data_IF_595199135901
#
_entry.id   IF_595199135901
#
_cell.length_a   1.000
_cell.length_b   1.000
_cell.length_c   1.000
_cell.angle_alpha   90.00
_cell.angle_beta   90.00
_cell.angle_gamma   90.00
#
_symmetry.space_group_name_H-M   'P 1'
#
loop_
_entity.id
_entity.type
_entity.pdbx_description
1 polymer ?
#
# COMPACT_ATOMS: atom_id res chain seq x y z
N UNK A 1 5.44 35.66 12.02
CA UNK A 1 4.60 35.46 10.88
C UNK A 1 5.90 34.66 10.15
N UNK A 2 5.58 33.48 9.50
CA UNK A 2 6.85 33.41 8.57
C UNK A 2 6.98 34.41 7.26
N UNK A 3 8.92 34.49 6.94
CA UNK A 3 9.21 35.60 5.99
C UNK A 3 9.43 34.77 4.97
N UNK A 4 10.24 35.41 4.08
CA UNK A 4 11.04 34.94 2.56
C UNK A 4 11.95 34.10 3.33
N UNK A 5 12.72 34.54 3.72
CA UNK A 5 14.48 34.33 3.99
C UNK A 5 14.13 33.27 4.96
N UNK A 6 12.93 32.86 5.69
CA UNK A 6 13.20 31.65 6.52
C UNK A 6 12.73 30.24 5.65
N UNK A 7 12.03 30.85 3.98
CA UNK A 7 11.74 29.60 3.60
C UNK A 7 12.90 29.27 2.20
N UNK A 8 13.36 30.14 2.06
CA UNK A 8 14.48 30.57 1.46
C UNK A 8 15.96 29.65 1.80
N UNK A 9 16.41 30.26 3.42
CA UNK A 9 16.94 28.95 3.84
C UNK A 9 16.81 27.49 4.22
N UNK A 10 15.42 27.27 4.52
CA UNK A 10 15.38 25.94 4.68
C UNK A 10 15.00 25.37 3.68
N UNK A 11 14.64 26.18 2.34
CA UNK A 11 14.80 25.13 1.14
C UNK A 11 16.10 24.94 0.76
N UNK A 12 16.98 25.75 0.63
CA UNK A 12 19.02 25.70 0.56
C UNK A 12 19.23 24.74 1.68
N UNK A 13 18.82 24.46 2.57
CA UNK A 13 19.32 23.54 3.85
C UNK A 13 18.50 21.65 3.12
N UNK A 14 17.49 22.08 2.70
CA UNK A 14 16.95 20.68 2.27
C UNK A 14 17.57 19.98 0.69
N UNK A 15 17.98 21.14 0.02
CA UNK A 15 18.60 20.57 -1.40
C UNK A 15 20.11 20.36 -1.12
N UNK A 16 20.79 20.91 -0.18
CA UNK A 16 22.03 20.38 0.27
C UNK A 16 22.24 19.51 1.00
N UNK A 17 21.40 19.24 1.59
CA UNK A 17 21.32 17.63 2.40
C UNK A 17 20.77 16.97 1.79
N UNK A 18 20.16 16.57 1.01
CA UNK A 18 19.54 15.92 -0.23
C UNK A 18 21.15 14.82 -1.31
N UNK A 19 21.21 16.38 -1.49
CA UNK A 19 22.79 16.09 -2.07
C UNK A 19 23.84 15.23 -1.79
N UNK A 20 24.19 16.05 -0.45
CA UNK A 20 24.89 15.53 0.40
C UNK A 20 24.99 13.61 0.49
N UNK A 21 23.35 13.40 0.78
CA UNK A 21 23.06 11.88 0.77
C UNK A 21 22.81 11.09 0.05
N UNK A 22 22.69 11.78 -1.24
CA UNK A 22 22.46 11.05 -2.10
C UNK A 22 23.32 9.78 -2.57
N UNK A 23 24.40 9.95 -2.24
CA UNK A 23 25.34 8.97 -2.74
C UNK A 23 25.13 7.23 -1.43
N UNK A 24 24.47 7.89 -0.56
CA UNK A 24 24.19 6.85 0.09
C UNK A 24 22.84 6.32 0.32
N UNK A 25 21.93 6.86 -0.66
CA UNK A 25 20.62 6.45 -0.62
C UNK A 25 20.37 5.07 -1.77
N UNK A 26 19.92 4.00 -1.05
CA UNK A 26 19.59 2.81 -1.51
C UNK A 26 18.50 3.20 -2.64
N UNK A 27 17.28 3.72 -2.08
CA UNK A 27 16.16 4.34 -2.88
C UNK A 27 16.35 4.61 -4.21
N UNK A 28 16.89 5.63 -4.67
CA UNK A 28 17.45 6.48 -5.60
C UNK A 28 18.27 5.44 -6.46
N UNK A 29 19.49 4.35 -5.86
CA UNK A 29 19.84 3.60 -6.43
C UNK A 29 18.79 2.58 -7.25
N UNK A 30 17.90 1.94 -6.75
CA UNK A 30 16.81 0.73 -6.50
C UNK A 30 15.81 1.98 -7.66
N UNK A 31 15.50 2.37 -6.82
CA UNK A 31 14.10 2.10 -7.17
C UNK A 31 13.80 3.78 -8.17
N UNK A 32 14.79 4.71 -8.10
CA UNK A 32 14.51 5.99 -9.14
C UNK A 32 15.47 6.14 -10.45
N UNK A 33 15.33 6.16 -11.41
CA UNK A 33 16.06 6.50 -12.84
C UNK A 33 15.89 7.68 -12.51
N UNK A 34 15.99 8.44 -13.44
CA UNK A 34 16.30 9.48 -13.79
C UNK A 34 15.11 10.70 -13.47
N UNK A 35 14.93 11.59 -12.60
CA UNK A 35 13.57 12.71 -12.61
C UNK A 35 13.80 13.60 -12.29
N UNK A 36 13.39 14.93 -13.22
CA UNK A 36 13.02 16.24 -13.00
C UNK A 36 11.85 16.77 -11.99
N UNK A 37 12.55 17.30 -11.02
CA UNK A 37 11.44 17.75 -9.84
C UNK A 37 11.30 19.49 -9.94
N UNK A 38 10.70 20.08 -10.07
CA UNK A 38 10.69 21.32 -10.15
C UNK A 38 9.59 22.02 -8.76
N UNK A 39 10.27 22.70 -7.81
CA UNK A 39 9.61 23.36 -7.10
C UNK A 39 8.95 24.76 -7.17
N UNK A 40 8.07 24.75 -6.35
CA UNK A 40 7.50 26.39 -6.59
C UNK A 40 6.97 26.60 -5.30
N UNK A 41 7.65 27.38 -4.38
CA UNK A 41 7.17 27.54 -3.04
C UNK A 41 6.57 28.83 -2.87
N UNK A 42 6.39 29.50 -1.58
CA UNK A 42 5.47 30.87 -1.70
C UNK A 42 6.45 31.86 -1.61
N UNK A 43 6.17 32.83 -1.76
CA UNK A 43 6.93 34.44 -2.45
C UNK A 43 7.62 34.21 -4.05
N UNK A 44 7.13 33.60 -4.24
CA UNK A 44 7.60 32.98 -6.12
C UNK A 44 8.76 32.27 -6.01
N UNK A 45 9.74 32.02 -4.76
CA UNK A 45 10.63 30.77 -4.28
C UNK A 45 10.48 29.87 -5.60
N UNK A 46 11.75 29.25 -5.73
CA UNK A 46 11.80 28.55 -7.11
C UNK A 46 12.57 27.37 -7.34
N UNK A 47 12.96 26.16 -7.52
CA UNK A 47 14.26 25.65 -7.69
C UNK A 47 13.94 24.21 -8.11
N UNK A 48 14.86 23.69 -8.63
CA UNK A 48 14.74 22.43 -9.22
C UNK A 48 15.91 21.22 -8.53
N UNK A 49 15.06 19.87 -9.03
CA UNK A 49 16.25 19.06 -8.29
C UNK A 49 16.62 17.87 -9.23
N UNK A 50 17.65 17.46 -9.80
CA UNK A 50 17.08 16.31 -11.00
C UNK A 50 18.31 15.13 -10.04
N UNK A 51 17.14 13.90 -9.74
CA UNK A 51 17.72 12.80 -9.61
C UNK A 51 18.55 11.75 -10.46
N UNK A 52 19.34 11.06 -10.01
CA UNK A 52 19.81 10.09 -11.01
C UNK A 52 20.25 8.82 -10.06
N UNK A 53 20.57 7.33 -10.53
CA UNK A 53 20.81 6.32 -9.35
C UNK A 53 21.82 6.32 -8.56
N UNK A 54 22.51 7.53 -8.13
CA UNK A 54 23.57 7.60 -6.95
C UNK A 54 24.33 9.33 -7.03
N UNK A 55 23.34 10.36 -7.40
CA UNK A 55 23.22 11.29 -7.26
C UNK A 55 21.75 12.33 -7.06
N UNK A 56 21.84 13.30 -6.41
CA UNK A 56 21.12 14.75 -6.79
C UNK A 56 21.79 15.48 -7.17
N UNK A 57 21.08 16.85 -8.09
CA UNK A 57 21.84 17.48 -8.19
C UNK A 57 20.79 19.14 -7.81
N UNK A 58 21.05 20.35 -7.92
CA UNK A 58 19.84 21.39 -7.96
C UNK A 58 20.36 22.25 -8.51
N UNK A 59 19.37 23.05 -8.31
CA UNK A 59 19.63 24.51 -8.96
C UNK A 59 18.25 25.35 -8.04
N UNK A 60 18.96 26.56 -7.98
CA UNK A 60 17.97 27.19 -6.63
C UNK A 60 17.45 28.65 -7.77
N UNK A 61 16.43 28.62 -7.95
CA UNK A 61 15.84 29.83 -8.29
C UNK A 61 15.41 29.74 -9.94
N UNK A 62 15.70 28.47 -10.65
CA UNK A 62 15.55 28.21 -11.77
C UNK A 62 14.31 27.65 -11.90
N UNK A 63 13.59 27.46 -13.45
CA UNK A 63 12.40 26.81 -13.65
C UNK A 63 13.30 25.64 -14.52
N UNK A 64 13.20 24.62 -14.92
CA UNK A 64 13.14 23.82 -15.85
C UNK A 64 12.08 23.85 -16.89
N UNK A 65 12.60 23.53 -18.02
CA UNK A 65 12.09 23.93 -19.17
C UNK A 65 10.58 22.31 -19.70
N UNK A 66 11.27 21.62 -19.39
CA UNK A 66 10.03 19.79 -19.06
C UNK A 66 10.42 19.13 -18.17
N UNK A 67 9.78 19.32 -16.79
CA UNK A 67 9.98 18.90 -15.65
C UNK A 67 8.99 17.82 -15.43
N UNK A 68 9.86 16.33 -15.29
CA UNK A 68 8.94 15.44 -14.91
C UNK A 68 7.91 15.35 -13.57
N UNK A 69 7.76 16.19 -12.86
CA UNK A 69 7.25 16.58 -11.76
C UNK A 69 7.57 18.35 -10.96
N UNK A 70 5.99 18.62 -11.23
CA UNK A 70 6.12 19.90 -10.42
C UNK A 70 5.59 20.18 -9.22
N UNK A 71 5.97 19.92 -7.96
CA UNK A 71 5.49 20.45 -6.59
C UNK A 71 5.32 21.64 -6.25
N UNK A 72 3.89 21.96 -5.89
CA UNK A 72 3.49 23.32 -5.63
C UNK A 72 3.49 23.62 -3.91
N UNK A 73 3.45 24.02 -3.04
CA UNK A 73 3.44 24.74 -2.08
C UNK A 73 3.12 25.90 -1.68
N UNK A 74 2.04 26.33 -1.47
CA UNK A 74 1.45 27.91 -1.29
C UNK A 74 1.09 28.15 -0.22
N UNK A 75 0.70 27.65 1.11
CA UNK A 75 0.62 27.88 2.10
C UNK A 75 2.14 27.85 2.89
N UNK A 76 2.75 28.91 3.53
CA UNK A 76 3.90 29.60 4.05
C UNK A 76 4.43 28.57 5.34
N UNK A 77 3.56 28.24 6.51
CA UNK A 77 3.75 27.67 7.53
C UNK A 77 3.76 25.83 7.02
N UNK A 78 2.88 25.67 6.06
CA UNK A 78 3.29 24.06 6.05
C UNK A 78 4.23 24.01 5.14
N UNK A 79 4.81 25.04 4.29
CA UNK A 79 5.75 25.14 3.26
C UNK A 79 7.29 25.16 4.77
N UNK A 80 7.77 26.05 5.50
CA UNK A 80 8.60 26.33 5.97
C UNK A 80 8.67 24.63 7.37
N UNK A 81 7.57 24.36 7.85
CA UNK A 81 7.51 22.83 8.96
C UNK A 81 8.08 21.88 7.82
N UNK A 82 7.41 21.50 7.03
CA UNK A 82 7.87 20.21 5.77
C UNK A 82 9.29 20.88 5.20
N UNK A 83 9.68 21.65 5.05
CA UNK A 83 11.49 22.15 4.47
C UNK A 83 12.18 21.74 5.34
N UNK A 84 11.56 22.02 6.79
CA UNK A 84 12.41 21.74 7.90
C UNK A 84 12.26 19.73 8.50
N UNK A 85 12.03 19.43 7.77
CA UNK A 85 11.74 18.13 8.06
C UNK A 85 10.55 17.60 8.83
N UNK A 86 9.73 18.58 8.90
CA UNK A 86 9.01 18.17 10.25
C UNK A 86 7.80 17.31 9.64
N UNK A 87 7.10 16.16 10.58
CA UNK A 87 6.31 14.98 9.59
C UNK A 87 4.87 15.64 10.78
N UNK A 88 3.74 15.23 10.06
CA UNK A 88 2.58 15.69 10.58
C UNK A 88 1.27 14.77 9.62
N UNK A 89 0.25 14.37 9.73
CA UNK A 89 -0.94 13.50 9.48
C UNK A 89 -1.31 14.32 8.18
N UNK A 90 -1.57 13.39 7.60
CA UNK A 90 -1.86 13.69 5.49
C UNK A 90 -2.73 13.07 5.48
N UNK A 91 -3.24 13.51 4.21
CA UNK A 91 -4.57 12.96 3.37
C UNK A 91 -3.94 13.30 1.89
N UNK A 92 -4.52 12.10 0.97
CA UNK A 92 -4.06 12.46 -0.55
C UNK A 92 -4.83 12.21 -0.99
N UNK A 93 -4.88 12.67 -2.67
CA UNK A 93 -6.04 11.76 -3.50
C UNK A 93 -6.15 12.96 -5.01
N UNK A 94 -6.53 12.35 -6.01
CA UNK A 94 -6.92 13.37 -7.10
C UNK A 94 -7.24 14.88 -6.97
N UNK A 95 -6.74 15.31 -7.69
CA UNK A 95 -6.91 17.09 -8.18
C UNK A 95 -7.21 17.32 -9.53
N UNK A 96 -8.17 18.52 -9.49
CA UNK A 96 -8.09 19.16 -11.12
C UNK A 96 -7.17 19.21 -12.11
N UNK A 97 -7.67 18.91 -13.13
CA UNK A 97 -6.91 18.63 -14.62
C UNK A 97 -5.05 17.28 -14.10
N UNK A 98 -5.36 16.47 -13.68
CA UNK A 98 -4.44 15.12 -13.58
C UNK A 98 -3.60 15.80 -12.50
N UNK A 99 -3.73 16.45 -11.63
CA UNK A 99 -2.68 16.41 -10.44
C UNK A 99 -2.92 15.92 -9.22
N UNK A 100 -2.19 15.55 -8.44
CA UNK A 100 -2.13 14.56 -7.32
C UNK A 100 -1.97 16.08 -6.09
N UNK A 101 -3.40 15.65 -4.65
CA UNK A 101 -3.11 16.51 -3.70
C UNK A 101 -2.96 15.41 -2.50
N UNK A 102 -1.67 16.31 -1.77
CA UNK A 102 -1.17 15.90 -0.27
C UNK A 102 -2.36 16.88 0.83
N UNK A 103 -2.83 17.00 1.32
CA UNK A 103 -3.39 17.85 2.49
C UNK A 103 -2.85 17.63 3.66
N UNK A 104 -3.02 18.91 4.20
CA UNK A 104 -1.70 18.30 5.96
C UNK A 104 -3.47 18.30 6.43
N UNK A 105 -3.62 17.15 7.42
CA UNK A 105 -4.54 16.63 8.45
C UNK A 105 -4.29 17.29 9.81
N UNK A 106 -5.39 19.06 10.22
CA UNK A 106 -5.36 19.58 11.01
C UNK A 106 -6.14 18.84 12.34
N UNK A 107 -6.60 18.47 12.41
CA UNK A 107 -8.11 17.69 13.08
C UNK A 107 -8.63 16.91 12.60
N UNK A 108 -9.35 15.92 13.51
CA UNK A 108 -10.73 15.10 13.26
C UNK A 108 -11.71 15.51 13.86
N UNK A 109 -12.44 15.21 13.16
CA UNK A 109 -14.04 15.30 14.11
C UNK A 109 -14.87 14.11 13.61
N UNK A 110 -15.88 14.19 15.07
CA UNK A 110 -16.50 12.48 14.70
C UNK A 110 -18.19 13.90 14.21
N UNK A 111 -18.81 13.28 12.94
CA UNK A 111 -19.89 13.53 12.48
C UNK A 111 -21.20 12.65 12.63
N UNK A 112 -21.70 13.19 13.19
CA UNK A 112 -23.56 12.38 13.29
C UNK A 112 -24.10 12.09 11.61
N UNK A 113 -24.75 11.15 11.55
CA UNK A 113 -25.10 10.89 10.15
C UNK A 113 -26.25 10.44 10.48
N UNK A 114 -27.34 10.25 9.75
CA UNK A 114 -29.01 9.27 9.85
C UNK A 114 -28.48 7.95 10.41
N UNK A 115 -27.54 7.42 10.02
CA UNK A 115 -27.10 5.55 10.25
C UNK A 115 -26.04 5.56 11.46
N UNK A 116 -25.63 6.85 11.74
CA UNK A 116 -24.68 6.37 13.28
C UNK A 116 -23.55 7.52 13.13
N UNK A 117 -22.44 7.37 13.92
CA UNK A 117 -21.10 7.83 13.97
C UNK A 117 -20.20 7.99 12.95
N UNK A 118 -19.56 9.02 12.46
CA UNK A 118 -18.43 8.68 11.10
C UNK A 118 -17.10 9.55 11.46
N UNK A 119 -15.86 9.10 11.44
CA UNK A 119 -14.81 10.07 11.92
C UNK A 119 -14.37 10.54 10.61
N UNK A 120 -14.05 12.03 10.28
CA UNK A 120 -13.68 12.31 9.35
C UNK A 120 -12.65 13.55 9.94
N UNK A 121 -11.82 13.95 8.46
CA UNK A 121 -10.55 14.46 8.34
C UNK A 121 -10.54 16.03 8.21
N UNK A 122 -10.11 16.97 9.07
CA UNK A 122 -10.30 18.46 8.60
C UNK A 122 -8.99 18.82 8.22
N UNK A 123 -9.15 18.99 6.14
CA UNK A 123 -7.82 19.20 5.69
C UNK A 123 -7.41 20.43 5.33
N UNK A 124 -6.41 20.80 5.70
CA UNK A 124 -5.94 22.10 4.94
C UNK A 124 -4.85 21.35 3.44
N UNK A 125 -5.37 22.49 2.29
CA UNK A 125 -4.12 22.13 0.77
C UNK A 125 -2.91 22.20 1.09
N UNK A 126 -2.02 21.29 0.92
CA UNK A 126 -0.76 21.27 1.32
C UNK A 126 0.32 21.47 0.37
N UNK A 127 0.93 20.24 -1.06
CA UNK A 127 0.94 19.72 -1.68
C UNK A 127 0.23 19.87 -2.91
N UNK A 128 0.62 20.62 -3.97
CA UNK A 128 -0.28 20.17 -5.48
C UNK A 128 1.55 19.23 -6.24
N UNK A 129 1.02 18.32 -6.51
CA UNK A 129 1.80 17.45 -7.47
C UNK A 129 1.43 17.50 -8.44
N UNK A 130 1.99 17.90 -9.51
CA UNK A 130 1.75 17.81 -11.03
C UNK A 130 2.62 16.95 -12.13
N UNK A 131 2.46 15.87 -13.12
CA UNK A 131 2.98 15.08 -13.57
C UNK A 131 3.18 15.71 -14.96
N UNK A 132 4.33 15.30 -15.67
CA UNK A 132 4.39 15.56 -17.24
C UNK A 132 3.73 14.53 -17.64
N UNK A 133 2.74 14.94 -18.94
CA UNK A 133 1.61 14.26 -19.54
C UNK A 133 2.15 13.40 -20.68
N UNK A 134 3.68 13.70 -20.92
CA UNK A 134 4.45 13.09 -22.13
C UNK A 134 5.02 11.58 -21.78
N UNK A 135 5.03 11.42 -20.54
CA UNK A 135 5.62 10.58 -19.47
C UNK A 135 4.45 9.90 -18.76
N UNK A 136 4.38 8.13 -18.20
CA UNK A 136 3.29 8.04 -17.33
C UNK A 136 3.88 7.78 -16.15
N UNK A 137 3.64 8.16 -14.91
CA UNK A 137 4.19 8.65 -13.87
C UNK A 137 2.46 7.96 -12.97
N UNK A 138 2.88 7.19 -11.84
CA UNK A 138 2.08 7.02 -10.92
C UNK A 138 2.24 7.67 -9.65
N UNK A 139 1.38 8.63 -9.24
CA UNK A 139 1.60 9.57 -8.38
C UNK A 139 2.15 8.99 -7.16
N UNK A 140 2.08 7.99 -7.00
CA UNK A 140 3.20 7.28 -5.46
C UNK A 140 4.76 7.09 -5.94
N UNK A 141 4.68 7.24 -7.18
CA UNK A 141 6.64 7.73 -6.91
C UNK A 141 6.73 8.91 -6.48
N UNK A 142 6.06 9.54 -5.84
CA UNK A 142 5.94 11.17 -5.16
C UNK A 142 7.01 10.81 -3.38
N UNK A 143 6.16 9.10 -3.34
CA UNK A 143 6.94 8.75 -1.66
C UNK A 143 8.34 7.81 -1.86
N UNK A 144 9.43 8.15 -3.14
CA UNK A 144 10.82 7.85 -3.49
C UNK A 144 11.44 9.16 -2.94
N UNK A 145 10.95 10.30 -2.90
CA UNK A 145 11.43 11.51 -2.85
C UNK A 145 12.08 11.83 -1.42
N UNK A 146 13.26 12.30 -0.88
CA UNK A 146 13.69 12.17 0.38
C UNK A 146 13.37 12.65 1.45
N UNK A 147 12.24 13.80 1.62
CA UNK A 147 11.97 14.25 1.79
C UNK A 147 10.20 14.31 2.33
N UNK A 148 9.75 13.59 1.55
CA UNK A 148 8.33 12.71 1.11
C UNK A 148 8.43 11.50 1.74
N UNK A 149 9.36 10.94 1.53
CA UNK A 149 9.87 9.82 2.50
C UNK A 149 9.38 9.19 4.12
N UNK A 150 9.85 10.50 4.36
CA UNK A 150 9.69 11.43 5.52
C UNK A 150 8.22 11.06 6.55
N UNK A 151 7.62 11.93 5.40
CA UNK A 151 5.95 11.90 5.37
C UNK A 151 5.96 10.89 5.28
N UNK A 152 5.62 10.10 4.67
CA UNK A 152 4.93 8.73 4.37
C UNK A 152 5.43 7.74 5.53
N UNK A 153 6.43 7.55 5.62
CA UNK A 153 6.89 6.92 6.63
C UNK A 153 6.04 6.71 8.49
N UNK A 154 5.88 8.44 8.34
CA UNK A 154 4.63 8.48 9.53
C UNK A 154 3.56 7.58 9.47
N UNK A 155 2.62 7.13 8.11
CA UNK A 155 1.35 7.06 8.03
C UNK A 155 1.28 5.47 8.80
N UNK A 156 2.30 4.62 8.43
CA UNK A 156 2.54 3.20 9.10
C UNK A 156 2.89 3.57 10.40
N UNK A 157 2.86 2.62 11.11
CA UNK A 157 3.25 1.79 12.30
C UNK A 157 4.39 0.89 12.07
N UNK A 158 5.40 0.82 13.12
CA UNK A 158 6.51 0.01 12.42
C UNK A 158 5.85 -1.79 12.82
N UNK A 159 4.48 -1.57 13.01
CA UNK A 159 3.76 -3.33 13.31
C UNK A 159 3.09 -3.02 12.66
N UNK A 160 2.50 -2.58 11.78
CA UNK A 160 1.68 -3.04 10.65
C UNK A 160 2.14 -3.71 9.14
N UNK A 161 1.54 -4.91 9.23
CA UNK A 161 1.98 -6.17 8.67
C UNK A 161 1.04 -6.83 7.94
N UNK A 162 1.03 -7.03 6.97
CA UNK A 162 0.02 -8.37 6.46
C UNK A 162 0.59 -8.93 5.33
N UNK A 163 0.39 -10.32 4.90
CA UNK A 163 0.51 -11.19 3.96
C UNK A 163 -0.50 -11.95 3.32
N UNK A 164 -0.74 -11.93 2.16
CA UNK A 164 -1.14 -12.39 0.91
C UNK A 164 -1.10 -13.72 1.14
N UNK A 165 -2.10 -14.44 1.38
CA UNK A 165 -2.56 -15.92 1.30
C UNK A 165 -2.71 -16.06 0.14
N UNK A 166 -1.75 -18.09 -0.15
CA UNK A 166 -1.67 -17.93 -1.77
C UNK A 166 -3.02 -18.56 -1.84
N UNK A 167 -3.57 -18.30 -3.19
CA UNK A 167 -5.23 -18.41 -4.22
C UNK A 167 -4.84 -20.00 -3.93
N UNK A 168 -6.01 -21.07 -3.81
CA UNK A 168 -6.27 -22.36 -4.22
C UNK A 168 -4.98 -23.04 -3.93
N UNK A 169 -3.93 -23.12 -3.56
CA UNK A 169 -3.25 -23.86 -2.53
C UNK A 169 -3.46 -25.07 -1.08
N UNK A 170 -3.65 -26.42 -1.73
CA UNK A 170 -3.23 -27.21 -0.84
C UNK A 170 -1.99 -27.59 -0.37
N UNK A 171 -1.98 -27.25 1.22
CA UNK A 171 -0.95 -28.34 1.87
C UNK A 171 -1.42 -29.51 2.14
N UNK A 172 -0.97 -30.74 1.13
CA UNK A 172 -0.98 -32.11 1.21
C UNK A 172 -1.52 -32.66 2.78
N UNK A 173 -1.53 -32.07 3.80
CA UNK A 173 -1.59 -32.47 5.38
C UNK A 173 -2.48 -31.77 6.01
N UNK A 174 -3.10 -30.09 5.36
CA UNK A 174 -4.30 -29.99 6.51
C UNK A 174 -5.20 -30.60 6.02
N UNK A 175 -6.14 -30.77 6.98
CA UNK A 175 -7.20 -31.62 6.71
C UNK A 175 -8.36 -31.25 4.95
N UNK A 176 -7.92 -31.58 3.91
CA UNK A 176 -8.16 -31.49 2.67
C UNK A 176 -8.89 -29.97 2.09
N UNK A 177 -8.04 -29.45 3.27
CA UNK A 177 -8.55 -27.57 3.24
C UNK A 177 -7.61 -27.18 2.44
N UNK A 178 -7.72 -25.84 1.68
CA UNK A 178 -6.96 -24.96 1.10
C UNK A 178 -6.39 -24.29 2.20
N UNK A 179 -4.88 -23.54 2.00
CA UNK A 179 -4.03 -22.71 2.84
C UNK A 179 -4.93 -21.50 3.48
N UNK A 180 -5.32 -20.53 2.08
CA UNK A 180 -6.32 -19.51 2.73
C UNK A 180 -7.65 -19.93 3.55
N UNK A 181 -8.49 -20.76 3.34
CA UNK A 181 -9.10 -21.63 4.51
C UNK A 181 -8.91 -21.26 5.88
N UNK A 182 -8.01 -22.51 6.08
CA UNK A 182 -7.38 -22.72 7.15
C UNK A 182 -6.66 -21.96 8.22
N UNK A 183 -6.02 -20.97 7.39
CA UNK A 183 -5.16 -19.84 7.85
C UNK A 183 -6.48 -19.01 8.71
N UNK A 184 -7.13 -19.02 7.71
CA UNK A 184 -8.53 -17.41 7.97
C UNK A 184 -9.11 -18.43 9.01
N UNK A 185 -9.68 -19.78 9.36
CA UNK A 185 -10.40 -20.15 10.20
C UNK A 185 -9.90 -20.47 11.51
N UNK A 186 -8.55 -20.44 11.52
CA UNK A 186 -7.29 -19.97 13.16
C UNK A 186 -7.95 -18.90 13.70
N UNK A 187 -7.93 -17.53 13.06
CA UNK A 187 -7.94 -16.42 13.67
C UNK A 187 -9.76 -16.58 13.89
N UNK A 188 -10.69 -16.81 12.93
CA UNK A 188 -12.23 -16.94 13.21
C UNK A 188 -12.67 -17.23 14.38
N UNK A 189 -12.04 -18.67 14.43
CA UNK A 189 -12.82 -19.43 15.39
C UNK A 189 -12.06 -18.72 16.83
N UNK A 190 -11.08 -18.12 17.14
CA UNK A 190 -10.64 -17.27 18.21
C UNK A 190 -11.72 -15.89 18.26
N UNK A 191 -11.59 -15.24 17.69
CA UNK A 191 -11.57 -14.01 17.35
C UNK A 191 -13.46 -13.39 18.41
N UNK A 192 -13.08 -12.94 18.96
CA UNK A 192 -13.96 -12.32 20.14
C UNK A 192 -15.23 -11.36 19.52
N UNK A 193 -14.92 -10.35 19.00
CA UNK A 193 -16.01 -9.98 17.84
C UNK A 193 -15.34 -9.40 16.09
N UNK A 194 -16.44 -9.98 15.29
CA UNK A 194 -16.00 -9.96 14.27
C UNK A 194 -16.67 -8.83 13.27
N UNK A 195 -16.13 -7.70 12.37
CA UNK A 195 -17.29 -6.94 11.57
C UNK A 195 -16.59 -7.23 10.33
N UNK A 196 -18.30 -7.29 9.59
CA UNK A 196 -17.85 -7.73 7.87
C UNK A 196 -18.16 -6.39 7.39
N UNK A 197 -17.31 -5.96 6.55
CA UNK A 197 -17.91 -4.70 5.90
C UNK A 197 -18.49 -5.32 4.57
N UNK A 198 -20.50 -4.21 4.40
CA UNK A 198 -21.09 -4.75 3.48
C UNK A 198 -20.71 -4.74 2.34
N UNK A 199 -19.74 -4.00 1.34
CA UNK A 199 -18.64 -3.56 -0.05
C UNK A 199 -17.56 -3.88 0.43
N UNK A 200 -16.96 -4.35 -0.75
CA UNK A 200 -15.57 -4.22 -0.71
C UNK A 200 -15.30 -2.31 -1.38
N UNK A 201 -14.76 -1.50 -0.60
CA UNK A 201 -14.45 -0.32 -0.86
C UNK A 201 -13.46 0.21 -1.91
N UNK A 202 -12.84 -0.44 -2.35
CA UNK A 202 -12.09 -0.44 -3.49
C UNK A 202 -12.62 -1.22 -4.68
N UNK A 203 -13.95 -1.93 -4.98
CA UNK A 203 -14.36 -2.56 -5.93
C UNK A 203 -15.16 -1.35 -6.29
N UNK A 204 -16.03 -0.93 -5.19
CA UNK A 204 -17.42 0.41 -5.33
C UNK A 204 -16.41 1.37 -5.85
N UNK A 205 -15.46 2.47 -5.11
CA UNK A 205 -14.41 3.24 -5.82
C UNK A 205 -14.50 3.41 -7.12
N UNK A 206 -13.70 2.24 -7.81
CA UNK A 206 -13.63 2.04 -9.13
C UNK A 206 -14.46 1.57 -9.79
N UNK A 207 -15.97 1.48 -9.36
CA UNK A 207 -16.63 0.81 -9.96
C UNK A 207 -16.59 -0.70 -10.48
N UNK A 208 -15.95 -1.36 -9.64
CA UNK A 208 -15.46 -2.91 -10.84
C UNK A 208 -16.69 -3.62 -11.56
N UNK A 209 -16.35 -3.92 -12.50
CA UNK A 209 -17.47 -4.74 -13.47
C UNK A 209 -17.32 -6.50 -13.47
N UNK A 210 -15.79 -7.07 -13.10
CA UNK A 210 -15.04 -8.04 -13.25
C UNK A 210 -15.47 -9.48 -11.46
N UNK A 211 -15.88 -8.37 -10.45
CA UNK A 211 -15.81 -9.06 -9.20
C UNK A 211 -16.90 -8.65 -8.19
N UNK A 212 -17.51 -9.36 -7.40
CA UNK A 212 -18.35 -8.89 -6.42
C UNK A 212 -18.58 -7.67 -5.67
N UNK A 213 -19.12 -6.91 -5.62
CA UNK A 213 -19.13 -5.81 -4.81
C UNK A 213 -19.38 -6.63 -3.45
N UNK A 214 -20.03 -7.23 -2.99
CA UNK A 214 -20.69 -7.87 -1.74
C UNK A 214 -19.74 -8.11 -0.87
N UNK A 215 -18.30 -8.84 -1.14
CA UNK A 215 -17.31 -9.70 -1.03
C UNK A 215 -16.14 -7.83 -0.22
N UNK A 216 -16.77 -8.08 0.89
CA UNK A 216 -16.11 -6.80 1.47
C UNK A 216 -14.76 -7.34 3.05
N UNK A 217 -14.48 -6.20 3.34
CA UNK A 217 -13.29 -6.58 4.04
C UNK A 217 -13.43 -7.42 5.60
N UNK A 218 -12.92 -8.13 6.18
CA UNK A 218 -13.13 -8.86 7.33
C UNK A 218 -12.16 -8.50 8.35
N UNK A 219 -12.79 -7.89 9.96
CA UNK A 219 -12.49 -7.39 10.56
C UNK A 219 -12.63 -7.98 11.91
N UNK A 220 -11.79 -8.38 12.63
CA UNK A 220 -11.28 -8.82 14.00
C UNK A 220 -11.27 -8.72 15.09
N UNK A 221 -11.51 -8.97 15.97
CA UNK A 221 -10.58 -8.66 17.42
C UNK A 221 -12.18 -7.22 18.16
N UNK A 222 -11.19 -7.38 19.29
CA UNK A 222 -12.14 -6.46 20.26
C UNK A 222 -12.19 -4.73 20.01
N UNK A 223 -10.86 -4.30 19.16
CA UNK A 223 -10.85 -3.07 18.85
C UNK A 223 -12.16 -2.80 17.62
N UNK A 224 -12.71 -3.50 16.84
CA UNK A 224 -13.86 -3.70 15.91
C UNK A 224 -14.96 -3.07 16.36
N UNK A 225 -15.28 -3.08 17.61
CA UNK A 225 -16.24 -2.20 18.13
C UNK A 225 -16.29 -0.93 18.32
N UNK A 226 -15.40 -0.45 18.41
CA UNK A 226 -15.14 0.90 18.05
C UNK A 226 -14.94 1.87 16.74
N UNK A 227 -15.22 0.67 15.46
CA UNK A 227 -15.35 1.15 14.11
C UNK A 227 -16.13 2.37 13.68
N UNK A 228 -15.73 3.63 13.42
CA UNK A 228 -16.81 4.63 13.16
C UNK A 228 -16.71 4.89 11.49
N UNK A 229 -17.23 3.53 11.49
CA UNK A 229 -17.99 3.60 10.01
C UNK A 229 -19.22 3.77 10.01
N UNK A 230 -19.90 4.49 9.03
CA UNK A 230 -21.32 4.30 8.73
C UNK A 230 -21.93 2.37 8.58
N UNK A 231 -23.18 2.38 9.67
CA UNK A 231 -23.71 1.16 10.12
C UNK A 231 -24.47 0.81 9.12
N UNK A 232 -24.58 1.19 7.60
CA UNK A 232 -25.61 0.60 6.24
C UNK A 232 -23.67 0.18 5.92
N UNK A 233 -22.84 0.37 6.08
CA UNK A 233 -21.64 -0.54 5.59
C UNK A 233 -21.28 -1.37 5.73
N UNK A 234 -21.52 -2.08 7.56
CA UNK A 234 -20.98 -2.81 8.21
C UNK A 234 -21.74 -3.62 9.00
N UNK A 235 -21.80 -5.03 9.35
CA UNK A 235 -22.19 -5.74 10.83
C UNK A 235 -21.63 -6.08 10.90
N UNK A 236 -22.13 -6.59 12.71
CA UNK A 236 -21.45 -7.80 13.25
C UNK A 236 -21.27 -8.90 12.69
N UNK A 237 -20.78 -9.96 12.43
CA UNK A 237 -20.88 -11.02 11.85
C UNK A 237 -20.88 -12.45 12.84
N UNK A 238 -21.13 -13.23 12.26
CA UNK A 238 -21.09 -14.94 13.36
C UNK A 238 -19.88 -15.18 12.79
N UNK A 239 -19.21 -16.16 12.97
CA UNK A 239 -17.89 -16.98 12.78
C UNK A 239 -18.29 -17.67 11.81
N UNK A 240 -19.62 -18.37 11.34
CA UNK A 240 -19.48 -18.91 10.49
C UNK A 240 -19.96 -18.05 9.30
N UNK A 241 -20.50 -16.65 9.47
CA UNK A 241 -20.56 -15.88 8.59
C UNK A 241 -19.67 -15.39 7.42
N UNK A 242 -18.85 -15.22 8.91
CA UNK A 242 -17.49 -15.21 8.18
C UNK A 242 -16.24 -15.72 7.81
N UNK A 243 -16.75 -17.59 7.83
CA UNK A 243 -16.05 -18.70 7.23
C UNK A 243 -16.56 -18.74 5.36
N UNK A 244 -18.01 -18.51 5.65
CA UNK A 244 -18.36 -18.12 4.34
C UNK A 244 -18.43 -17.33 3.58
N UNK A 245 -18.08 -15.83 4.23
CA UNK A 245 -17.51 -14.89 3.38
C UNK A 245 -16.16 -15.37 2.80
N UNK A 246 -15.50 -16.21 3.31
CA UNK A 246 -13.53 -16.46 2.98
C UNK A 246 -13.98 -17.68 1.88
N UNK A 247 -14.48 -18.78 2.18
CA UNK A 247 -15.09 -19.48 0.97
C UNK A 247 -15.37 -18.57 -0.05
N UNK A 248 -16.28 -17.98 -0.26
CA UNK A 248 -16.79 -16.95 -1.16
C UNK A 248 -16.16 -16.17 -1.71
N UNK A 249 -15.12 -15.59 -1.36
CA UNK A 249 -14.03 -15.04 -2.08
C UNK A 249 -13.14 -15.44 -2.57
N UNK A 250 -12.69 -17.09 -1.85
CA UNK A 250 -12.05 -17.81 -2.57
C UNK A 250 -12.64 -18.50 -3.78
N UNK A 251 -13.67 -18.55 -4.11
CA UNK A 251 -14.39 -19.42 -4.91
C UNK A 251 -14.17 -18.18 -6.08
N UNK A 252 -14.58 -16.85 -5.97
CA UNK A 252 -14.47 -15.68 -6.96
C UNK A 252 -12.83 -15.73 -7.33
N UNK A 253 -11.88 -16.19 -7.06
CA UNK A 253 -10.51 -15.87 -7.19
C UNK A 253 -9.92 -14.83 -7.07
N UNK A 254 -10.37 -14.26 -5.68
CA UNK A 254 -9.54 -13.07 -4.88
C UNK A 254 -8.42 -13.81 -4.26
N UNK A 255 -7.67 -12.40 -3.72
CA UNK A 255 -6.38 -12.90 -3.28
C UNK A 255 -6.42 -12.63 -2.31
N UNK A 256 -6.79 -13.54 -0.83
CA UNK A 256 -6.73 -12.84 0.60
C UNK A 256 -5.47 -12.43 0.97
N UNK A 257 -5.72 -10.97 1.78
CA UNK A 257 -4.64 -10.67 2.43
C UNK A 257 -5.40 -10.55 3.92
N UNK A 258 -4.35 -10.76 4.72
CA UNK A 258 -4.62 -10.65 6.14
C UNK A 258 -3.55 -10.23 7.62
N UNK A 259 -3.63 -9.71 7.90
CA UNK A 259 -2.24 -9.04 8.68
C UNK A 259 -2.99 -7.74 9.56
N UNK A 260 -2.08 -7.07 10.28
CA UNK A 260 -2.55 -5.99 11.15
C UNK A 260 -2.40 -4.43 10.26
N UNK A 261 -3.61 -3.88 10.24
CA UNK A 261 -3.35 -2.78 9.24
C UNK A 261 -4.38 -1.80 10.24
N UNK A 262 -3.47 -0.99 11.52
CA UNK A 262 -3.67 -0.40 11.54
C UNK A 262 -3.81 1.28 11.18
N UNK A 263 -2.62 1.65 10.25
CA UNK A 263 -2.98 2.70 8.96
C UNK A 263 -4.44 2.91 8.73
N UNK A 264 -5.26 1.93 8.37
CA UNK A 264 -6.50 1.92 7.61
C UNK A 264 -7.25 2.62 9.03
N UNK A 265 -7.60 1.33 10.45
CA UNK A 265 -8.18 1.46 11.39
C UNK A 265 -8.06 2.96 12.38
N UNK A 266 -6.94 3.20 11.90
CA UNK A 266 -6.77 4.42 12.96
C UNK A 266 -7.93 5.47 12.07
N UNK A 267 -7.82 5.59 11.09
CA UNK A 267 -8.93 6.76 10.23
C UNK A 267 -10.48 6.32 10.28
N UNK A 268 -10.80 5.04 10.55
CA UNK A 268 -12.03 4.76 11.14
C UNK A 268 -11.91 4.94 12.69
N UNK A 269 -11.26 5.90 13.39
CA UNK A 269 -11.73 6.24 14.92
C UNK A 269 -10.89 4.92 16.09
N UNK A 270 -10.36 4.07 15.31
CA UNK A 270 -9.83 2.73 16.81
C UNK A 270 -8.15 3.17 16.85
N UNK A 271 -8.41 3.11 18.36
CA UNK A 271 -7.11 3.23 19.29
C UNK A 271 -6.63 1.56 18.93
N UNK A 272 -5.02 1.86 19.01
CA UNK A 272 -4.85 0.74 18.84
C UNK A 272 -4.11 0.07 20.51
N UNK A 273 -5.49 -1.07 20.36
CA UNK A 273 -4.53 -2.04 21.71
C UNK A 273 -4.56 -3.31 21.23
N UNK A 274 -3.83 -3.09 20.61
CA UNK A 274 -3.38 -4.23 19.96
C UNK A 274 -4.39 -5.68 19.43
N UNK A 275 -5.39 -5.08 19.46
CA UNK A 275 -6.72 -5.91 19.35
C UNK A 275 -7.85 -5.82 17.88
N UNK A 276 -7.18 -5.04 16.58
CA UNK A 276 -7.48 -5.47 15.37
C UNK A 276 -6.37 -5.78 14.81
N UNK A 277 -7.41 -7.00 14.11
CA UNK A 277 -6.90 -7.28 12.76
C UNK A 277 -7.77 -7.12 11.32
N UNK A 278 -7.50 -6.69 10.40
CA UNK A 278 -8.22 -7.35 8.99
C UNK A 278 -7.73 -7.88 8.02
N UNK A 279 -8.82 -8.04 7.57
CA UNK A 279 -8.50 -9.20 6.22
C UNK A 279 -9.15 -8.56 4.82
N UNK A 280 -8.63 -8.42 3.98
CA UNK A 280 -8.62 -8.13 2.90
C UNK A 280 -9.07 -8.91 1.39
N UNK A 281 -9.60 -9.47 0.54
CA UNK A 281 -10.28 -10.22 -0.32
C UNK A 281 -9.78 -9.23 -1.95
N UNK A 282 -8.35 -9.21 -1.89
CA UNK A 282 -7.71 -8.01 -3.56
C UNK A 282 -8.44 -9.26 -4.26
N UNK A 283 -8.93 -8.04 -5.43
CA UNK A 283 -8.84 -8.43 -6.79
C UNK A 283 -7.78 -7.60 -7.38
N UNK A 284 -7.32 -8.59 -8.78
CA UNK A 284 -6.23 -8.11 -9.38
C UNK A 284 -6.98 -6.63 -9.94
N UNK A 285 -8.11 -6.30 -10.53
CA UNK A 285 -8.42 -5.12 -11.48
C UNK A 285 -8.46 -3.76 -10.75
N UNK A 286 -8.64 -3.65 -8.90
CA UNK A 286 -9.14 -2.67 -8.28
C UNK A 286 -8.63 -2.18 -6.94
N UNK A 287 -7.69 -3.06 -6.57
CA UNK A 287 -7.25 -3.66 -5.05
C UNK A 287 -6.50 -2.02 -5.24
N UNK A 288 -6.35 -1.19 -4.32
CA UNK A 288 -5.79 -0.35 -3.91
C UNK A 288 -4.23 -0.57 -3.50
N UNK A 289 -3.56 -1.56 -3.02
CA UNK A 289 -2.47 -2.03 -2.80
C UNK A 289 -1.34 -2.08 -4.11
N UNK A 290 -2.17 -2.39 -5.16
CA UNK A 290 -1.49 -2.56 -6.47
C UNK A 290 -0.52 -1.89 -6.93
N UNK A 291 -0.82 -0.57 -6.87
CA UNK A 291 -0.28 0.52 -7.13
C UNK A 291 0.67 1.03 -6.13
N UNK A 292 0.60 0.90 -5.11
CA UNK A 292 0.86 0.92 -4.24
C UNK A 292 2.69 0.24 -4.15
N UNK A 293 2.33 -1.54 -3.65
CA UNK A 293 3.48 -2.20 -4.07
C UNK A 293 4.50 -2.05 -5.29
N UNK A 294 3.47 -1.64 -6.44
CA UNK A 294 4.40 -1.27 -7.67
C UNK A 294 5.03 0.28 -8.17
N UNK A 295 4.51 0.90 -7.28
CA UNK A 295 4.60 2.47 -7.75
C UNK A 295 5.26 3.44 -6.73
N UNK A 296 5.24 2.75 -5.42
CA UNK A 296 5.82 3.18 -4.46
C UNK A 296 7.22 2.83 -3.82
N UNK A 297 7.84 3.63 -2.84
CA UNK A 297 9.05 3.01 -1.88
C UNK A 297 9.36 1.86 -1.95
N UNK A 298 10.52 0.94 -1.90
CA UNK A 298 10.35 0.03 -1.69
C UNK A 298 10.51 -0.33 -0.11
N UNK A 299 10.58 0.90 0.57
CA UNK A 299 10.90 1.19 1.79
C UNK A 299 9.62 1.18 2.04
N UNK A 300 8.50 1.37 2.02
CA UNK A 300 7.21 0.65 2.30
C UNK A 300 6.74 -0.71 2.42
N UNK A 301 6.96 -1.23 3.59
CA UNK A 301 6.74 -2.73 4.01
C UNK A 301 5.60 -3.04 4.70
N UNK A 302 4.37 -2.86 4.53
CA UNK A 302 3.53 -2.96 5.10
C UNK A 302 3.08 -4.43 4.53
N UNK A 303 3.47 -5.33 3.58
CA UNK A 303 3.05 -6.51 3.22
C UNK A 303 4.14 -7.08 2.43
N UNK A 304 4.64 -8.52 3.39
CA UNK A 304 5.81 -9.39 3.12
C UNK A 304 5.34 -10.64 2.60
N UNK A 305 5.93 -10.89 2.19
CA UNK A 305 6.28 -12.71 1.39
C UNK A 305 6.15 -13.68 2.86
N UNK A 306 4.75 -14.58 2.92
CA UNK A 306 5.24 -15.54 3.56
C UNK A 306 6.76 -16.34 3.76
N UNK A 307 7.54 -16.35 5.41
CA UNK A 307 8.67 -17.05 5.20
C UNK A 307 8.51 -18.49 4.88
N UNK A 308 9.41 -19.22 4.02
CA UNK A 308 9.71 -20.32 3.52
C UNK A 308 8.94 -20.98 1.96
N UNK A 309 8.16 -19.41 1.51
CA UNK A 309 7.22 -19.74 0.44
C UNK A 309 8.37 -19.35 -0.59
N UNK A 310 8.29 -19.94 -1.79
CA UNK A 310 9.14 -19.87 -2.92
C UNK A 310 7.71 -20.16 -4.00
N UNK A 311 7.85 -19.38 -4.87
CA UNK A 311 7.34 -19.57 -6.10
C UNK A 311 8.66 -20.07 -7.38
N UNK A 312 8.36 -20.71 -8.12
CA UNK A 312 9.37 -21.28 -8.49
C UNK A 312 9.12 -21.74 -10.45
N UNK A 313 9.39 -21.40 -11.46
CA UNK A 313 9.53 -21.38 -12.82
C UNK A 313 10.14 -22.89 -13.41
N UNK A 314 9.52 -24.11 -14.24
CA UNK A 314 10.19 -24.94 -14.40
C UNK A 314 10.75 -24.58 -15.71
N UNK A 315 12.05 -24.60 -15.91
CA UNK A 315 12.81 -23.82 -16.82
C UNK A 315 12.45 -25.16 -18.40
N UNK A 316 12.49 -26.18 -18.00
CA UNK A 316 11.94 -27.35 -18.81
C UNK A 316 10.44 -27.69 -19.41
N UNK A 317 9.16 -26.89 -18.52
CA UNK A 317 7.69 -26.93 -18.78
C UNK A 317 7.76 -25.28 -19.30
N UNK A 318 8.57 -24.56 -19.12
CA UNK A 318 8.20 -23.39 -19.94
C UNK A 318 7.71 -23.04 -21.15
N UNK A 319 7.32 -22.34 -21.98
CA UNK A 319 7.26 -22.32 -23.60
C UNK A 319 7.24 -20.92 -23.72
N UNK A 320 7.40 -20.00 -22.47
CA UNK A 320 7.46 -18.46 -22.87
C UNK A 320 6.35 -17.82 -23.46
N UNK A 321 5.22 -18.20 -23.19
CA UNK A 321 3.54 -17.65 -23.30
C UNK A 321 3.44 -16.62 -22.75
N UNK A 322 4.17 -15.93 -21.70
CA UNK A 322 3.91 -14.84 -21.06
C UNK A 322 2.78 -14.72 -20.12
N UNK A 323 1.65 -15.62 -20.25
CA UNK A 323 0.33 -15.53 -19.46
C UNK A 323 0.52 -15.54 -17.79
N UNK A 324 1.95 -15.53 -17.07
CA UNK A 324 2.27 -15.32 -15.67
C UNK A 324 2.57 -14.16 -15.64
N UNK A 325 2.99 -13.62 -16.46
CA UNK A 325 3.42 -12.17 -16.63
C UNK A 325 2.37 -11.24 -16.61
N UNK A 326 1.67 -11.64 -17.65
CA UNK A 326 0.02 -10.94 -17.52
C UNK A 326 -0.91 -10.68 -16.15
N UNK A 327 -0.81 -12.00 -15.60
CA UNK A 327 -1.69 -12.69 -14.39
C UNK A 327 -0.97 -12.08 -13.03
N UNK A 328 0.41 -11.32 -12.90
CA UNK A 328 1.17 -10.98 -12.22
C UNK A 328 0.56 -9.06 -11.57
N UNK A 329 0.11 -9.30 -10.47
CA UNK A 329 -0.38 -7.27 -9.89
C UNK A 329 0.65 -7.21 -9.44
N UNK A 330 1.82 -7.38 -9.31
CA UNK A 330 2.94 -6.91 -8.09
C UNK A 330 4.50 -6.81 -9.65
N UNK A 331 4.52 -6.54 -10.71
CA UNK A 331 5.31 -7.33 -11.10
C UNK A 331 6.78 -7.99 -10.25
N UNK A 332 6.37 -8.91 -9.95
CA UNK A 332 6.86 -10.07 -9.11
C UNK A 332 7.27 -10.93 -9.97
N UNK A 333 7.72 -11.02 -11.49
CA UNK A 333 8.04 -12.32 -12.61
C UNK A 333 8.88 -11.39 -13.72
N UNK A 334 9.35 -11.81 -14.43
CA UNK A 334 10.44 -11.29 -15.18
C UNK A 334 10.47 -12.06 -16.70
N UNK A 335 10.29 -12.01 -18.24
CA UNK A 335 10.96 -12.78 -18.56
C UNK A 335 12.62 -12.85 -18.88
N UNK A 336 13.66 -14.00 -18.93
CA UNK A 336 15.17 -14.11 -19.88
C UNK A 336 15.15 -15.23 -20.31
N UNK A 337 16.00 -14.59 -21.06
CA UNK A 337 16.32 -15.89 -22.61
C UNK A 337 14.71 -16.84 -22.76
N UNK A 338 13.39 -15.81 -22.64
CA UNK A 338 12.08 -16.38 -22.99
C UNK A 338 11.34 -17.52 -21.62
N UNK A 339 12.38 -17.78 -20.84
CA UNK A 339 11.89 -18.58 -19.75
C UNK A 339 11.67 -17.65 -18.83
N UNK A 340 10.16 -17.80 -17.58
CA UNK A 340 9.66 -16.59 -16.69
C UNK A 340 10.56 -16.69 -15.55
N UNK A 341 11.04 -15.79 -15.03
CA UNK A 341 11.86 -15.48 -13.54
C UNK A 341 11.28 -15.08 -12.56
N UNK A 342 11.20 -15.41 -11.52
CA UNK A 342 10.01 -14.73 -10.30
C UNK A 342 11.17 -14.28 -9.89
N UNK A 343 10.96 -12.78 -9.92
CA UNK A 343 11.91 -11.38 -8.76
C UNK A 343 11.35 -11.63 -7.21
N UNK A 344 12.39 -10.69 -6.41
CA UNK A 344 12.35 -9.98 -5.59
C UNK A 344 11.24 -9.21 -4.89
N UNK A 345 10.21 -9.20 -5.86
CA UNK A 345 8.89 -8.12 -5.56
C UNK A 345 8.23 -9.54 -5.64
N UNK A 346 7.88 -10.97 -6.00
CA UNK A 346 7.07 -11.35 -5.74
C UNK A 346 6.47 -11.69 -4.17
N UNK A 347 5.09 -11.64 -3.85
CA UNK A 347 4.61 -11.86 -2.66
C UNK A 347 3.65 -12.96 -2.57
N UNK A 348 4.13 -14.12 -3.25
CA UNK A 348 3.68 -15.67 -2.77
C UNK A 348 2.19 -15.02 -3.25
N UNK A 349 1.44 -14.52 -4.01
CA UNK A 349 -0.10 -14.71 -3.96
C UNK A 349 -0.62 -15.89 -4.89
N UNK A 350 0.35 -16.85 -6.13
CA UNK A 350 0.02 -18.14 -6.50
C UNK A 350 -1.14 -17.39 -7.54
N UNK A 351 -1.16 -16.47 -8.05
CA UNK A 351 -2.03 -16.31 -9.66
C UNK A 351 -1.11 -16.86 -10.96
N UNK A 352 0.17 -16.80 -10.80
CA UNK A 352 0.86 -17.19 -11.86
C UNK A 352 0.70 -18.81 -11.88
N UNK A 353 0.66 -19.06 -11.10
CA UNK A 353 0.62 -20.97 -10.94
C UNK A 353 -0.58 -20.86 -11.60
N UNK A 354 -2.10 -20.38 -11.32
CA UNK A 354 -3.35 -20.53 -11.47
C UNK A 354 -3.28 -20.48 -13.24
N UNK A 355 -2.67 -19.32 -13.84
CA UNK A 355 -2.44 -18.84 -14.94
C UNK A 355 -1.65 -19.29 -16.15
N UNK A 356 -0.55 -20.65 -15.37
CA UNK A 356 0.60 -21.26 -16.50
C UNK A 356 -0.52 -22.45 -17.19
N UNK A 357 -0.61 -21.98 -18.36
CA UNK A 357 -1.41 -23.26 -18.79
C UNK A 357 -0.61 -24.54 -19.14
N UNK A 358 0.87 -24.51 -18.83
CA UNK A 358 1.57 -25.46 -19.01
C UNK A 358 2.44 -25.62 -17.17
N UNK A 359 1.60 -25.57 -16.52
CA UNK A 359 1.99 -25.95 -14.87
C UNK A 359 3.41 -25.53 -14.91
N UNK A 360 4.06 -24.90 -15.63
CA UNK A 360 5.61 -24.33 -15.27
C UNK A 360 5.40 -23.42 -13.89
N UNK A 361 4.79 -23.33 -13.14
CA UNK A 361 5.21 -22.28 -11.89
C UNK A 361 4.35 -22.91 -10.89
N UNK A 362 5.13 -23.39 -10.03
CA UNK A 362 4.59 -24.12 -8.38
C UNK A 362 5.18 -23.30 -7.12
N UNK A 363 4.19 -23.07 -6.35
CA UNK A 363 4.06 -22.89 -4.90
C UNK A 363 4.93 -23.97 -4.20
N UNK A 364 6.15 -23.96 -3.34
CA UNK A 364 6.54 -24.56 -2.63
C UNK A 364 6.97 -23.72 -1.27
N UNK A 365 6.64 -24.78 -0.13
CA UNK A 365 6.73 -24.16 1.18
C UNK A 365 7.99 -25.19 1.56
N UNK A 366 8.70 -24.43 2.48
CA UNK A 366 10.06 -25.14 2.71
C UNK A 366 9.61 -26.71 3.70
N UNK A 367 8.84 -26.77 4.61
CA UNK A 367 8.02 -27.49 5.18
C UNK A 367 6.51 -26.93 5.90
N UNK A 368 5.91 -27.63 6.11
CA UNK A 368 4.57 -27.56 6.23
C UNK A 368 4.36 -26.61 8.06
N UNK A 369 5.49 -26.40 8.15
CA UNK A 369 5.61 -25.96 9.57
C UNK A 369 5.49 -23.98 9.49
N UNK A 370 6.12 -23.88 7.81
CA UNK A 370 6.15 -22.43 7.50
C UNK A 370 4.62 -21.96 7.49
N UNK A 371 3.15 -22.55 7.72
CA UNK A 371 2.15 -22.23 7.88
C UNK A 371 1.81 -21.66 9.46
N UNK A 372 2.47 -22.73 10.00
CA UNK A 372 2.26 -22.61 11.49
C UNK A 372 3.05 -21.43 12.40
N UNK A 373 3.96 -21.54 11.52
CA UNK A 373 4.97 -19.88 11.27
C UNK A 373 4.61 -18.60 11.43
N UNK A 374 4.03 -19.02 10.29
CA UNK A 374 2.90 -17.41 9.36
C UNK A 374 1.76 -17.05 10.72
N UNK A 375 1.28 -17.96 11.10
CA UNK A 375 0.29 -18.55 12.58
C UNK A 375 0.98 -17.64 13.65
N UNK A 376 1.90 -17.70 13.83
CA UNK A 376 2.85 -17.40 15.24
C UNK A 376 3.14 -16.08 14.52
N UNK A 377 3.52 -15.85 13.87
CA UNK A 377 3.79 -14.43 13.56
C UNK A 377 2.84 -12.88 13.78
N UNK A 378 1.59 -13.97 12.95
CA UNK A 378 0.65 -12.88 13.27
C UNK A 378 -0.67 -12.74 14.26
N UNK A 379 -0.44 -13.62 14.70
CA UNK A 379 -0.53 -13.79 17.01
C UNK A 379 0.49 -12.78 17.70
N UNK A 380 1.95 -13.16 17.10
CA UNK A 380 2.76 -11.49 18.04
C UNK A 380 2.67 -10.89 17.57
N UNK A 381 1.84 -10.11 16.61
CA UNK A 381 1.67 -8.86 15.92
C UNK A 381 -0.25 -8.56 16.72
N UNK A 382 -1.14 -9.53 16.67
CA UNK A 382 -2.55 -9.09 16.83
C UNK A 382 -3.15 -10.05 17.75
N UNK A 383 -3.87 -9.44 18.96
CA UNK A 383 -4.59 -10.47 19.22
C UNK A 383 -6.20 -10.43 18.91
N UNK A 384 -6.66 -11.88 18.56
CA UNK A 384 -8.73 -11.36 18.26
C UNK A 384 -9.40 -11.66 19.07
N UNK A 385 -8.54 -12.58 20.23
CA UNK A 385 -9.56 -13.20 21.69
C UNK A 385 -10.38 -12.25 22.63
#
# INVERSE_FOLDING_TARGET
>A
MVDKREIESAFLDMLKDQEKKAPNDEILERDIGELHVQWKLPFKIRGSQIFKKDSISYKFGENLEKPDISLVIRDKELALRFLRGEVFEFDYGPGYNGAFKIHYTDSWKIIETETGKKRVRNNKPFVTARFNKEKEYHPYILSKLPIIRKLVATRMSGEDLGFFIPINQSLGTYENQVIPYAVFKCFIDKASNIVILNKCGCRVSKNCQKHDHSIGCLNMGDDTLNLLIDEKRKHVATKEEALELVKKAIDNGLIPLIGRAMDEASGAGIEDTGKFMSACFCCPCCCIDIPILTHATSKLKFIKKIEGLNVVADEAACVGCEDCIDACIWNGNEMIDSIAHITDRCLGCGRCVEACPNDAISIMFNDSSNIDALIEELNALVTVD
#
